data_IF_053576706585
#
_entry.id   IF_053576706585
#
_cell.length_a   1.000
_cell.length_b   1.000
_cell.length_c   1.000
_cell.angle_alpha   90.00
_cell.angle_beta   90.00
_cell.angle_gamma   90.00
#
_symmetry.space_group_name_H-M   'P 1'
#
loop_
_entity.id
_entity.type
_entity.pdbx_description
1 polymer ?
#
# COMPACT_ATOMS: atom_id res chain seq x y z
N UNK A 1 -17.49 -3.11 -15.92
CA UNK A 1 -16.88 -3.55 -14.88
C UNK A 1 -15.45 -3.42 -14.61
N UNK A 2 -15.32 -2.44 -13.51
CA UNK A 2 -14.02 -2.13 -13.31
C UNK A 2 -12.67 -3.17 -13.25
N UNK A 3 -11.26 -3.01 -13.64
CA UNK A 3 -10.01 -3.53 -13.86
C UNK A 3 -9.85 -4.10 -12.38
N UNK A 4 -9.83 -5.48 -12.28
CA UNK A 4 -8.81 -6.10 -10.81
C UNK A 4 -8.01 -5.55 -10.48
N UNK A 5 -7.25 -5.72 -11.36
CA UNK A 5 -5.49 -4.94 -11.53
C UNK A 5 -5.05 -3.80 -12.62
N UNK A 6 -4.84 -2.94 -12.27
CA UNK A 6 -4.28 -2.13 -12.96
C UNK A 6 -2.73 -1.51 -13.05
N UNK A 7 -2.07 -1.18 -14.23
CA UNK A 7 -0.77 -0.65 -14.02
C UNK A 7 -1.04 0.72 -13.73
N UNK A 8 -0.55 1.59 -12.90
CA UNK A 8 -0.27 3.01 -12.74
C UNK A 8 1.17 3.30 -12.88
N UNK A 9 0.87 4.56 -13.12
CA UNK A 9 2.21 5.33 -12.82
C UNK A 9 2.00 5.89 -11.38
N UNK A 10 2.82 5.73 -10.68
CA UNK A 10 3.35 6.40 -9.21
C UNK A 10 4.40 7.43 -8.87
N UNK A 11 4.08 8.49 -8.36
CA UNK A 11 5.33 9.09 -7.84
C UNK A 11 5.34 9.25 -6.34
N UNK A 12 6.71 9.07 -5.81
CA UNK A 12 6.73 8.95 -4.44
C UNK A 12 7.44 10.35 -4.09
N UNK A 13 6.44 11.19 -3.44
CA UNK A 13 7.76 12.66 -2.97
C UNK A 13 7.90 12.60 -1.12
N UNK A 14 9.48 12.29 -1.36
CA UNK A 14 9.78 12.13 0.42
C UNK A 14 10.12 13.41 0.65
N UNK A 15 9.69 14.20 1.41
CA UNK A 15 10.14 15.51 2.19
C UNK A 15 10.56 15.11 3.49
N UNK A 16 12.04 15.70 4.03
CA UNK A 16 12.26 15.74 5.01
C UNK A 16 12.57 17.75 5.46
N UNK A 17 11.70 17.46 6.85
CA UNK A 17 12.25 19.01 7.28
C UNK A 17 13.06 18.88 8.34
N UNK A 18 13.86 19.71 8.49
CA UNK A 18 14.94 19.01 9.29
C UNK A 18 16.50 20.36 8.60
N UNK A 19 17.28 20.55 9.25
CA UNK A 19 19.05 21.53 8.56
C UNK A 19 19.58 20.23 8.23
N UNK A 20 19.98 19.83 7.20
CA UNK A 20 19.71 20.44 6.08
C UNK A 20 17.94 19.57 5.76
N UNK A 21 17.28 20.38 5.09
CA UNK A 21 16.08 19.65 4.49
C UNK A 21 16.23 18.73 3.32
N UNK A 22 15.56 17.67 2.62
CA UNK A 22 15.73 16.81 1.98
C UNK A 22 14.86 16.26 1.03
N UNK A 23 14.59 16.90 0.22
CA UNK A 23 13.51 16.33 -0.70
C UNK A 23 13.96 15.51 -1.83
N UNK A 24 13.12 13.86 -1.91
CA UNK A 24 13.38 12.94 -2.62
C UNK A 24 11.90 12.87 -3.89
N UNK A 25 11.67 12.69 -5.00
CA UNK A 25 10.75 12.49 -5.87
C UNK A 25 11.51 11.37 -6.46
N UNK A 26 10.38 9.97 -6.61
CA UNK A 26 10.77 9.29 -7.58
C UNK A 26 9.51 8.44 -8.39
N UNK A 27 9.81 8.20 -9.19
CA UNK A 27 8.71 7.86 -10.14
C UNK A 27 8.71 6.20 -10.14
N UNK A 28 7.79 5.64 -10.02
CA UNK A 28 8.11 4.22 -10.77
C UNK A 28 6.60 3.58 -11.29
N UNK A 29 6.40 2.35 -11.37
CA UNK A 29 5.22 1.69 -12.05
C UNK A 29 4.87 0.57 -10.96
N UNK A 30 3.79 0.90 -10.85
CA UNK A 30 2.58 0.29 -9.48
C UNK A 30 1.40 -0.25 -9.86
N UNK A 31 1.23 -1.32 -9.05
CA UNK A 31 0.40 -1.85 -9.35
C UNK A 31 -1.12 -1.65 -8.60
N UNK A 32 -2.27 -0.80 -9.07
CA UNK A 32 -3.74 -0.64 -8.16
C UNK A 32 -4.43 -1.98 -8.30
N UNK A 33 -4.83 -3.14 -7.20
CA UNK A 33 -5.11 -4.38 -7.29
C UNK A 33 -6.33 -4.37 -6.08
N UNK A 34 -7.56 -5.11 -6.42
CA UNK A 34 -8.47 -5.41 -5.73
C UNK A 34 -8.03 -6.66 -4.90
N UNK A 35 -7.93 -6.42 -3.54
CA UNK A 35 -7.87 -7.81 -2.91
C UNK A 35 -9.14 -8.89 -2.51
N UNK A 36 -9.66 -8.77 -3.23
CA UNK A 36 -11.17 -9.14 -3.35
C UNK A 36 -11.12 -10.21 -4.47
N UNK A 37 -10.48 -9.64 -5.86
CA UNK A 37 -10.40 -10.40 -6.61
C UNK A 37 -9.61 -10.71 -7.22
N UNK A 38 -8.35 -11.27 -6.48
CA UNK A 38 -7.22 -11.35 -6.84
C UNK A 38 -7.08 -12.65 -7.92
N UNK A 39 -7.54 -13.63 -8.02
CA UNK A 39 -8.26 -14.64 -9.00
C UNK A 39 -8.50 -14.38 -10.61
N UNK A 40 -9.32 -12.66 -10.07
CA UNK A 40 -9.49 -12.57 -11.48
C UNK A 40 -8.14 -11.24 -12.16
N UNK A 41 -7.40 -10.94 -11.18
CA UNK A 41 -6.20 -10.44 -11.21
C UNK A 41 -5.50 -11.15 -12.25
N UNK A 42 -4.91 -12.25 -11.29
CA UNK A 42 -4.21 -12.83 -12.02
C UNK A 42 -4.56 -13.64 -13.53
N UNK A 43 -5.66 -13.94 -13.71
CA UNK A 43 -6.14 -14.02 -14.82
C UNK A 43 -6.00 -12.92 -16.29
N UNK A 44 -6.10 -11.31 -15.56
CA UNK A 44 -6.13 -10.77 -16.59
C UNK A 44 -4.70 -10.49 -18.13
N UNK A 45 -3.86 -11.19 -17.22
CA UNK A 45 -2.72 -10.98 -18.17
C UNK A 45 -1.81 -12.47 -17.88
N UNK A 46 -1.54 -12.52 -19.29
CA UNK A 46 0.10 -13.88 -19.08
C UNK A 46 0.85 -13.31 -18.34
N UNK A 47 1.17 -12.50 -18.01
CA UNK A 47 2.73 -11.38 -18.11
C UNK A 47 2.59 -11.22 -16.17
N UNK A 48 1.33 -11.39 -16.13
CA UNK A 48 1.14 -11.17 -13.87
C UNK A 48 0.52 -12.37 -13.74
N UNK A 49 0.85 -12.56 -12.61
CA UNK A 49 0.62 -13.62 -11.51
C UNK A 49 0.79 -13.26 -9.83
N UNK A 50 -0.57 -13.48 -9.43
CA UNK A 50 -0.74 -13.54 -7.62
C UNK A 50 -0.17 -14.96 -6.93
N UNK A 51 1.01 -14.71 -6.37
CA UNK A 51 1.36 -15.39 -5.67
C UNK A 51 2.23 -16.87 -5.99
N UNK A 52 2.65 -16.41 -7.63
CA UNK A 52 3.09 -17.25 -8.21
C UNK A 52 4.51 -16.36 -9.13
N UNK A 53 5.43 -17.19 -9.86
CA UNK A 53 6.52 -16.23 -10.63
C UNK A 53 5.81 -15.68 -11.68
N UNK A 54 6.34 -14.79 -12.27
CA UNK A 54 6.05 -14.04 -13.52
C UNK A 54 6.95 -12.76 -13.98
N UNK A 55 6.56 -12.32 -15.19
CA UNK A 55 6.96 -10.66 -15.42
C UNK A 55 7.41 -9.96 -13.93
N UNK A 56 5.72 -9.78 -13.86
CA UNK A 56 5.15 -8.82 -12.96
C UNK A 56 4.21 -10.08 -11.86
N UNK A 57 4.72 -9.50 -10.25
CA UNK A 57 3.70 -10.57 -9.58
C UNK A 57 3.60 -9.79 -8.52
N UNK A 58 2.59 -10.17 -7.65
CA UNK A 58 2.06 -9.64 -6.14
C UNK A 58 2.26 -11.37 -5.97
N UNK A 59 2.74 -11.02 -4.37
CA UNK A 59 2.98 -11.75 -3.62
C UNK A 59 2.33 -11.34 -1.90
N UNK A 60 1.46 -12.17 -1.41
CA UNK A 60 0.82 -12.08 -0.43
C UNK A 60 1.62 -11.98 0.56
N UNK A 61 2.58 -13.00 0.79
CA UNK A 61 3.46 -13.04 1.91
C UNK A 61 4.71 -11.62 1.99
N UNK A 62 4.91 -11.03 0.93
CA UNK A 62 5.24 -9.75 0.86
C UNK A 62 5.23 -8.75 1.82
N UNK A 63 3.61 -8.80 2.61
CA UNK A 63 2.95 -8.02 2.90
C UNK A 63 1.95 -8.38 4.38
N UNK A 64 1.52 -7.13 4.97
CA UNK A 64 1.18 -7.60 6.50
C UNK A 64 1.54 -8.17 7.49
N UNK A 65 0.55 -9.64 7.52
CA UNK A 65 1.27 -10.63 9.49
C UNK A 65 1.33 -11.45 7.97
N UNK A 66 1.96 -11.32 7.24
CA UNK A 66 2.82 -12.53 6.23
C UNK A 66 3.86 -12.05 6.18
N UNK A 67 4.59 -11.14 5.92
CA UNK A 67 6.17 -10.68 6.16
C UNK A 67 7.25 -11.15 7.15
N UNK A 68 8.03 -12.16 6.44
CA UNK A 68 9.00 -12.53 7.49
C UNK A 68 8.16 -13.55 7.99
N UNK A 69 7.01 -14.15 7.91
CA UNK A 69 5.99 -15.06 8.78
C UNK A 69 6.36 -16.87 8.08
N UNK A 70 6.24 -17.34 9.53
CA UNK A 70 6.73 -18.84 8.86
C UNK A 70 4.92 -19.44 9.26
N UNK A 71 3.86 -18.58 9.29
CA UNK A 71 2.53 -18.95 9.49
C UNK A 71 1.88 -19.00 7.95
N UNK A 72 1.08 -19.80 8.53
CA UNK A 72 0.35 -19.63 7.40
C UNK A 72 -0.25 -18.54 6.87
N UNK A 73 -0.54 -18.25 5.46
CA UNK A 73 -0.53 -17.45 5.23
C UNK A 73 -1.96 -16.40 5.46
N UNK A 74 -1.91 -15.64 5.52
CA UNK A 74 -3.06 -14.88 6.19
C UNK A 74 -3.87 -14.12 4.67
N UNK A 75 -4.46 -13.89 4.46
CA UNK A 75 -5.52 -13.36 3.58
C UNK A 75 -5.55 -11.65 3.55
N UNK A 76 -4.83 -10.77 2.77
CA UNK A 76 -4.98 -9.55 3.04
C UNK A 76 -6.03 -8.36 3.27
N UNK A 77 -7.18 -9.22 2.42
CA UNK A 77 -8.00 -8.52 2.38
C UNK A 77 -8.77 -8.33 3.84
N UNK A 78 -8.70 -9.62 4.66
CA UNK A 78 -9.22 -9.89 5.77
C UNK A 78 -8.43 -9.00 7.03
N UNK A 79 -7.37 -9.22 6.59
CA UNK A 79 -5.63 -8.58 7.63
C UNK A 79 -6.19 -6.71 7.58
N UNK A 80 -6.68 -6.55 6.64
CA UNK A 80 -7.52 -4.74 6.38
C UNK A 80 -8.19 -4.87 6.82
N UNK A 81 -8.99 -5.47 6.54
CA UNK A 81 -10.73 -5.42 7.11
C UNK A 81 -10.55 -5.38 8.97
N UNK A 82 -9.78 -6.72 9.11
CA UNK A 82 -9.46 -6.56 10.84
C UNK A 82 -9.57 -4.81 11.64
N UNK A 83 -8.33 -4.48 10.68
CA UNK A 83 -7.68 -3.23 11.05
C UNK A 83 -8.68 -2.16 11.15
N UNK A 84 -9.30 -2.16 10.22
CA UNK A 84 -11.07 -1.42 9.67
C UNK A 84 -11.96 -1.15 10.83
N UNK A 85 -12.24 -2.52 11.41
CA UNK A 85 -13.12 -2.61 12.42
C UNK A 85 -12.64 -2.29 13.51
N UNK A 86 -11.62 -1.77 13.97
CA UNK A 86 -11.30 -1.35 15.36
C UNK A 86 -11.16 0.18 14.76
N UNK A 87 -11.02 0.59 13.77
CA UNK A 87 -10.89 2.03 13.58
C UNK A 87 -12.34 2.86 13.34
N UNK A 88 -13.31 1.93 12.36
CA UNK A 88 -14.69 2.35 11.80
C UNK A 88 -15.36 1.66 12.27
N UNK A 89 -15.88 1.12 14.02
CA UNK A 89 -16.74 0.66 14.37
C UNK A 89 -18.21 0.31 13.70
N UNK A 90 -18.73 -0.98 12.80
CA UNK A 90 -20.60 -0.59 12.43
C UNK A 90 -20.09 -0.38 10.96
N UNK A 91 -18.86 0.01 10.59
CA UNK A 91 -19.00 0.20 8.87
C UNK A 91 -18.51 -0.77 8.16
N UNK A 92 -19.41 -1.19 7.54
CA UNK A 92 -18.54 -2.64 6.63
C UNK A 92 -17.93 -1.52 4.89
N UNK A 93 -16.85 -2.40 4.79
CA UNK A 93 -15.95 -2.38 3.71
C UNK A 93 -16.49 -3.21 2.90
N UNK A 94 -16.70 -2.56 1.98
CA UNK A 94 -16.82 -3.40 0.52
C UNK A 94 -15.98 -3.57 0.06
N UNK A 95 -14.63 -3.39 -0.20
CA UNK A 95 -14.02 -3.66 -0.82
C UNK A 95 -12.61 -3.40 -0.18
N UNK A 96 -11.34 -3.73 -1.09
CA UNK A 96 -10.29 -3.45 -0.30
C UNK A 96 -8.93 -3.62 -1.25
N UNK A 97 -8.50 -2.24 -1.58
CA UNK A 97 -7.17 -2.04 -3.07
C UNK A 97 -5.62 -2.53 -1.91
N UNK A 98 -5.38 -2.64 -2.91
CA UNK A 98 -3.66 -2.09 -2.79
C UNK A 98 -2.95 -1.41 -3.54
N UNK A 99 -2.44 -0.32 -3.42
CA UNK A 99 -1.31 0.34 -4.02
C UNK A 99 -0.10 0.28 -3.53
N UNK A 100 1.00 -0.26 -4.84
CA UNK A 100 1.77 -1.46 -4.57
C UNK A 100 3.07 -1.24 -5.57
N UNK A 101 3.91 -1.42 -5.04
CA UNK A 101 5.21 -1.92 -6.70
C UNK A 101 4.96 -3.44 -6.60
N UNK A 102 5.05 -4.00 -7.82
CA UNK A 102 4.83 -5.37 -8.41
C UNK A 102 6.27 -5.88 -8.49
N UNK A 103 6.33 -6.94 -7.57
CA UNK A 103 7.74 -7.86 -8.14
C UNK A 103 7.85 -7.68 -9.76
N UNK A 104 8.92 -7.61 -9.95
CA UNK A 104 9.36 -7.51 -11.55
C UNK A 104 10.60 -8.76 -11.78
N UNK A 105 10.19 -9.83 -12.24
CA UNK A 105 11.15 -11.35 -12.10
C UNK A 105 11.43 -11.72 -10.98
N UNK A 106 10.07 -11.30 -9.99
CA UNK A 106 10.80 -12.42 -8.84
C UNK A 106 11.27 -11.22 -7.55
N UNK A 107 12.44 -10.19 -8.48
CA UNK A 107 12.33 -8.96 -7.41
C UNK A 107 11.61 -8.25 -6.91
N UNK A 108 11.26 -8.08 -5.42
CA UNK A 108 10.67 -7.29 -5.06
C UNK A 108 11.32 -5.83 -4.28
N UNK A 109 11.14 -4.76 -4.53
CA UNK A 109 11.09 -3.53 -4.06
C UNK A 109 9.91 -2.98 -3.36
N UNK A 110 9.29 -2.88 -2.27
CA UNK A 110 8.31 -2.04 -1.80
C UNK A 110 8.79 -1.11 -0.33
N UNK A 111 9.07 -0.17 -0.94
CA UNK A 111 9.61 0.81 0.23
C UNK A 111 8.09 1.47 0.78
N UNK A 112 7.11 1.49 0.57
CA UNK A 112 5.66 2.24 0.83
C UNK A 112 4.87 1.33 -0.23
N UNK A 113 3.83 0.95 0.66
CA UNK A 113 2.46 0.26 -0.23
C UNK A 113 0.92 0.60 0.65
N UNK A 114 0.00 1.33 -0.26
CA UNK A 114 -0.88 1.56 0.88
C UNK A 114 -2.40 0.76 0.62
N UNK A 115 -3.19 0.39 1.35
CA UNK A 115 -4.51 -0.45 1.38
C UNK A 115 -5.74 1.11 1.43
N UNK A 116 -5.70 0.37 0.64
CA UNK A 116 -7.52 1.48 0.44
C UNK A 116 -9.13 1.26 0.72
N UNK A 117 -9.31 1.18 1.97
CA UNK A 117 -10.68 0.26 1.98
C UNK A 117 -12.06 1.59 2.07
N UNK A 118 -12.68 0.88 0.91
CA UNK A 118 -14.41 1.71 0.64
C UNK A 118 -15.04 1.23 1.54
N UNK A 119 -16.62 1.80 1.26
CA UNK A 119 -17.70 1.00 1.90
C UNK A 119 -18.39 0.71 1.16
N UNK A 120 -19.58 0.82 1.03
CA UNK A 120 -20.56 0.20 -0.12
C UNK A 120 -21.57 1.37 -1.06
N UNK A 121 -21.11 2.28 -0.63
CA UNK A 121 -21.34 4.03 -1.46
C UNK A 121 -20.02 4.16 -2.72
N UNK A 122 -18.92 3.46 -1.88
CA UNK A 122 -17.17 3.34 -3.13
C UNK A 122 -16.54 4.89 -2.16
N UNK A 123 -17.17 5.16 -1.03
CA UNK A 123 -15.92 6.08 -0.17
C UNK A 123 -15.14 5.09 0.20
N UNK A 124 -13.72 5.77 0.38
CA UNK A 124 -12.32 5.80 0.93
C UNK A 124 -13.22 5.74 2.73
N UNK A 125 -12.41 5.11 3.40
CA UNK A 125 -12.99 5.31 5.14
C UNK A 125 -11.90 4.72 5.66
N UNK A 126 -10.84 4.01 5.61
CA UNK A 126 -9.32 3.31 5.91
C UNK A 126 -8.61 3.47 4.72
N UNK A 127 -7.30 4.03 5.23
CA UNK A 127 -5.97 3.65 4.82
C UNK A 127 -5.53 3.50 6.08
N UNK A 128 -4.22 2.09 5.07
CA UNK A 128 -3.15 1.34 5.76
C UNK A 128 -1.57 1.88 4.74
N UNK A 129 -0.97 2.11 5.67
CA UNK A 129 0.45 2.45 5.05
C UNK A 129 1.29 2.08 5.68
N UNK A 130 1.68 0.50 4.87
CA UNK A 130 2.95 -0.38 5.22
C UNK A 130 4.33 0.24 5.15
N UNK A 131 4.83 1.09 5.70
CA UNK A 131 6.52 1.17 5.36
C UNK A 131 7.33 0.38 5.62
N UNK A 132 8.59 0.43 4.79
CA UNK A 132 9.59 -0.91 4.83
C UNK A 132 11.00 0.07 4.61
N UNK A 133 11.79 -0.27 5.72
CA UNK A 133 13.00 0.65 5.75
C UNK A 133 14.14 -0.32 5.19
N UNK A 134 15.41 0.39 4.82
CA UNK A 134 16.39 -0.72 4.38
C UNK A 134 17.11 -1.80 5.14
N UNK A 135 16.71 -2.19 6.29
CA UNK A 135 17.03 -2.72 6.95
C UNK A 135 16.21 -4.35 6.99
N UNK A 136 14.73 -3.84 6.22
CA UNK A 136 14.35 -5.31 6.38
C UNK A 136 12.29 -4.78 7.14
N UNK A 137 12.88 -4.29 8.70
CA UNK A 137 11.51 -3.93 8.93
C UNK A 137 10.52 -3.46 8.19
N UNK A 138 9.45 -3.61 8.81
CA UNK A 138 8.18 -3.02 8.03
C UNK A 138 7.51 -2.56 9.19
N UNK A 139 6.68 -1.52 8.86
CA UNK A 139 5.56 -1.09 10.13
C UNK A 139 4.34 -0.54 9.03
N UNK A 140 3.17 -0.89 10.01
CA UNK A 140 1.83 -0.11 9.47
C UNK A 140 1.18 0.76 10.29
N UNK A 141 0.43 1.86 9.37
CA UNK A 141 -0.02 3.04 9.51
C UNK A 141 -1.37 2.98 9.38
N UNK A 142 -2.22 3.24 10.33
CA UNK A 142 -3.62 3.17 10.07
C UNK A 142 -4.20 4.23 10.08
N UNK A 143 -5.44 4.97 9.74
CA UNK A 143 -6.35 5.81 10.25
C UNK A 143 -7.71 6.48 9.20
N UNK A 144 -8.21 6.86 9.55
CA UNK A 144 -9.82 6.80 9.23
C UNK A 144 -9.14 7.97 7.86
N UNK A 145 -10.18 7.92 6.95
CA UNK A 145 -10.23 8.72 5.99
C UNK A 145 -11.38 9.61 6.06
N UNK A 146 -11.26 11.30 6.29
CA UNK A 146 -11.74 12.53 6.14
C UNK A 146 -12.48 13.25 4.78
N UNK A 147 -12.17 12.55 3.86
CA UNK A 147 -12.86 13.36 2.52
C UNK A 147 -11.47 12.77 1.74
N UNK A 148 -11.25 13.79 0.50
CA UNK A 148 -10.64 13.39 -0.47
C UNK A 148 -9.34 13.87 -0.70
N UNK A 149 -8.71 14.32 0.53
CA UNK A 149 -7.36 14.79 0.68
C UNK A 149 -6.96 14.56 2.01
N UNK A 150 -7.17 13.49 2.97
CA UNK A 150 -6.60 12.65 4.01
C UNK A 150 -5.31 12.39 4.28
N UNK A 151 -4.69 13.20 5.21
CA UNK A 151 -3.03 13.38 5.38
C UNK A 151 -3.32 12.39 7.20
N UNK A 152 -2.71 11.36 6.79
CA UNK A 152 -2.18 10.31 8.00
C UNK A 152 -0.88 10.87 8.61
N UNK A 153 -1.44 11.79 9.98
CA UNK A 153 0.06 11.69 10.93
C UNK A 153 0.14 11.13 11.85
N UNK A 154 1.77 10.54 11.53
CA UNK A 154 2.16 9.22 12.40
C UNK A 154 3.73 9.61 13.13
N UNK A 155 3.41 9.16 14.00
CA UNK A 155 5.23 9.55 15.13
C UNK A 155 5.78 8.18 14.38
N UNK A 156 7.21 8.31 13.88
CA UNK A 156 8.24 7.42 13.37
C UNK A 156 8.75 7.04 14.42
N UNK A 157 8.12 5.59 14.88
CA UNK A 157 8.97 4.59 15.80
C UNK A 157 10.11 3.67 15.43
N UNK A 158 10.69 3.96 13.81
CA UNK A 158 11.56 3.00 13.31
C UNK A 158 12.75 3.93 12.84
N UNK A 159 13.73 2.96 12.24
CA UNK A 159 14.22 4.03 11.26
C UNK A 159 14.43 3.57 9.72
N UNK A 160 14.22 4.26 8.89
CA UNK A 160 13.46 3.99 7.41
C UNK A 160 14.97 4.24 6.65
N UNK A 161 15.76 5.37 7.40
CA UNK A 161 17.20 4.99 6.58
C UNK A 161 17.89 4.84 7.93
N UNK A 162 19.35 4.37 7.68
CA UNK A 162 20.38 4.36 8.49
C UNK A 162 21.25 5.47 8.80
N UNK A 163 20.78 6.47 8.25
CA UNK A 163 22.06 7.75 8.31
C UNK A 163 20.66 8.91 9.27
N UNK A 164 19.73 8.32 9.61
CA UNK A 164 19.00 9.43 10.01
C UNK A 164 18.14 8.81 11.61
N UNK A 165 17.91 9.65 12.28
CA UNK A 165 17.48 9.12 13.82
C UNK A 165 15.67 8.90 13.81
N UNK A 166 15.21 8.27 14.97
CA UNK A 166 13.65 7.95 14.93
C UNK A 166 12.93 8.73 15.09
N UNK A 167 13.49 9.88 15.61
CA UNK A 167 12.47 11.01 16.13
C UNK A 167 12.04 11.84 14.52
N UNK A 168 10.77 12.20 15.04
CA UNK A 168 10.16 12.82 14.07
C UNK A 168 8.75 12.45 14.40
N UNK A 169 7.78 13.00 13.09
CA UNK A 169 6.69 12.47 12.74
C UNK A 169 6.30 12.31 11.26
N UNK A 170 5.54 11.23 10.84
CA UNK A 170 5.10 11.00 9.66
C UNK A 170 3.58 12.12 9.22
N UNK A 171 3.97 12.62 7.46
CA UNK A 171 2.72 13.09 7.10
C UNK A 171 2.30 11.93 5.83
N UNK A 172 1.34 11.19 5.76
CA UNK A 172 1.33 10.17 5.02
C UNK A 172 -0.14 10.52 4.15
N UNK A 173 -0.03 11.29 2.60
CA UNK A 173 -1.15 11.58 2.26
C UNK A 173 -0.64 10.32 0.53
N UNK A 174 -2.23 10.19 -0.20
CA UNK A 174 -2.36 9.48 -0.88
C UNK A 174 -3.36 10.45 -1.98
N UNK A 175 -2.64 11.18 -3.26
CA UNK A 175 -3.64 10.99 -4.19
C UNK A 175 -3.85 11.16 -5.37
N UNK A 176 -4.66 10.76 -5.97
CA UNK A 176 -5.17 10.53 -7.01
C UNK A 176 -5.39 11.55 -8.51
N UNK A 177 -4.48 11.70 -9.49
CA UNK A 177 -5.06 12.74 -10.36
C UNK A 177 -5.61 11.89 -11.13
N UNK A 178 -6.85 12.51 -11.63
CA UNK A 178 -7.26 11.33 -12.86
C UNK A 178 -6.48 12.66 -13.76
N UNK A 179 -5.97 11.45 -14.62
CA UNK A 179 -5.24 11.68 -15.82
C UNK A 179 -6.42 11.26 -16.63
N UNK A 180 -7.53 12.28 -17.35
CA UNK A 180 -8.14 11.84 -18.55
C UNK A 180 -7.29 11.69 -19.73
N UNK A 181 -6.84 10.10 -20.31
CA UNK A 181 -6.94 9.92 -21.43
C UNK A 181 -7.41 10.99 -22.26
N UNK A 182 -6.34 11.69 -23.16
CA UNK A 182 -6.51 12.17 -24.25
C UNK A 182 -5.75 11.63 -25.53
#
# INVERSE_FOLDING_TARGET
MMSSCQLVRSKIDHTRHGTPSHFLSRQGLSIWIDLDRLDEAAAQSALFSVDGFNLLSLRQADYGPNFRSNRPLVPLAGYARDIAAELCPGVSMASVHLLTFPRILGVAFNPVSVYVLRDCAGADRVYIYEVRNTFGDMHSYAGVADGTDTVLEATKIFHVSPFFPVAGEYKLRISADAHSDR
#
